data_IF_828490264810
#
_entry.id   IF_828490264810
#
_cell.length_a   1.000
_cell.length_b   1.000
_cell.length_c   1.000
_cell.angle_alpha   90.00
_cell.angle_beta   90.00
_cell.angle_gamma   90.00
#
_symmetry.space_group_name_H-M   'P 1'
#
loop_
_entity.id
_entity.type
_entity.pdbx_description
1 polymer ?
#
# COMPACT_ATOMS: atom_id res chain seq x y z
N UNK A 1 -19.06 -13.40 -10.84
CA UNK A 1 -19.76 -12.02 -10.48
C UNK A 1 -18.75 -11.40 -11.13
N UNK A 2 -19.32 -10.10 -12.15
CA UNK A 2 -18.50 -9.16 -12.53
C UNK A 2 -17.84 -8.11 -11.60
N UNK A 3 -16.70 -7.87 -11.27
CA UNK A 3 -16.53 -7.30 -9.86
C UNK A 3 -16.72 -5.68 -10.57
N UNK A 4 -17.61 -4.90 -9.88
CA UNK A 4 -18.27 -3.26 -10.03
C UNK A 4 -16.77 -2.46 -9.67
N UNK A 5 -16.32 -1.67 -10.48
CA UNK A 5 -15.31 -0.43 -9.84
C UNK A 5 -15.74 0.20 -8.90
N UNK A 6 -14.41 0.11 -8.30
CA UNK A 6 -14.91 0.89 -6.56
C UNK A 6 -14.82 2.43 -6.88
N UNK A 7 -15.45 3.36 -5.88
CA UNK A 7 -16.21 4.27 -6.00
C UNK A 7 -15.02 5.02 -5.47
N UNK A 8 -14.52 6.24 -5.74
CA UNK A 8 -13.58 7.06 -5.42
C UNK A 8 -14.11 7.69 -3.84
N UNK A 9 -13.54 7.78 -3.04
CA UNK A 9 -13.34 8.49 -1.77
C UNK A 9 -13.92 10.07 -2.04
N UNK A 10 -15.01 10.65 -1.29
CA UNK A 10 -14.70 12.30 -1.36
C UNK A 10 -13.17 12.72 -0.66
N UNK A 11 -12.98 11.84 0.18
CA UNK A 11 -12.15 12.79 1.17
C UNK A 11 -10.86 12.52 0.49
N UNK A 12 -10.57 11.53 -0.38
CA UNK A 12 -9.23 11.66 -1.31
C UNK A 12 -8.26 10.87 -0.12
N UNK A 13 -8.46 10.44 1.11
CA UNK A 13 -8.10 9.50 1.91
C UNK A 13 -8.58 8.00 1.48
N UNK A 14 -7.30 7.13 1.84
CA UNK A 14 -7.43 5.58 1.28
C UNK A 14 -6.46 4.73 2.49
N UNK A 15 -7.47 4.08 2.94
CA UNK A 15 -6.56 2.79 3.94
C UNK A 15 -6.45 1.68 3.19
N UNK A 16 -5.17 1.06 2.88
CA UNK A 16 -4.50 0.07 1.75
C UNK A 16 -4.05 -1.11 2.83
N UNK A 17 -4.66 -2.04 2.71
CA UNK A 17 -3.95 -3.11 2.92
C UNK A 17 -3.50 -4.16 2.23
N UNK A 18 -2.24 -4.38 2.55
CA UNK A 18 -1.68 -5.09 1.66
C UNK A 18 -1.66 -6.77 2.58
N UNK A 19 -2.09 -8.05 1.38
CA UNK A 19 -2.28 -9.28 1.40
C UNK A 19 -1.36 -10.68 1.09
N UNK A 20 -0.62 -10.95 1.05
CA UNK A 20 -0.38 -12.11 0.50
C UNK A 20 -1.37 -13.12 -0.08
N UNK A 21 -0.44 -13.45 -1.09
CA UNK A 21 -1.48 -14.94 -2.25
C UNK A 21 -1.92 -15.88 -0.98
N UNK A 22 -3.14 -16.03 -1.03
CA UNK A 22 -3.64 -17.50 0.94
C UNK A 22 -3.53 -17.76 1.66
N UNK A 23 -3.28 -16.28 1.98
CA UNK A 23 -2.69 -15.76 3.56
C UNK A 23 -1.48 -16.04 3.65
N UNK A 24 -0.49 -16.35 2.45
CA UNK A 24 1.00 -16.10 2.48
C UNK A 24 1.51 -14.85 2.97
N UNK A 25 2.55 -14.87 3.85
CA UNK A 25 3.48 -13.63 4.59
C UNK A 25 4.40 -13.16 2.81
N UNK A 26 3.90 -11.88 3.27
CA UNK A 26 4.55 -10.87 1.82
C UNK A 26 5.55 -10.32 1.61
N UNK A 27 6.31 -10.32 2.98
CA UNK A 27 7.90 -10.68 2.91
C UNK A 27 8.33 -11.38 3.98
N UNK A 28 9.63 -12.40 2.89
CA UNK A 28 9.98 -13.04 3.62
C UNK A 28 10.97 -13.01 4.52
N UNK A 29 11.53 -11.96 4.08
CA UNK A 29 12.87 -11.51 4.65
C UNK A 29 12.55 -9.70 4.82
N UNK A 30 12.60 -9.30 6.12
CA UNK A 30 13.17 -7.88 6.27
C UNK A 30 13.66 -7.19 5.35
N UNK A 31 14.69 -7.33 4.41
CA UNK A 31 15.01 -7.13 2.92
C UNK A 31 14.13 -6.45 1.84
N UNK A 32 12.62 -7.14 1.85
CA UNK A 32 11.95 -7.42 1.21
C UNK A 32 10.91 -5.93 1.52
N UNK A 33 10.88 -5.70 3.02
CA UNK A 33 10.09 -5.19 3.44
C UNK A 33 10.59 -3.57 3.18
N UNK A 34 12.16 -3.65 3.21
CA UNK A 34 12.80 -2.15 3.16
C UNK A 34 12.98 -2.33 1.52
N UNK A 35 12.82 -3.04 0.70
CA UNK A 35 12.90 -2.99 -0.81
C UNK A 35 11.80 -2.08 -1.41
N UNK A 36 10.53 -3.02 -0.43
CA UNK A 36 9.23 -2.71 -0.73
C UNK A 36 8.66 -0.70 -0.17
N UNK A 37 9.30 -0.47 0.67
CA UNK A 37 8.96 0.69 1.04
C UNK A 37 9.95 2.02 0.61
N UNK A 38 11.29 1.66 -0.34
CA UNK A 38 11.86 2.28 -1.02
C UNK A 38 11.79 2.39 -2.37
N UNK A 39 10.52 1.39 -2.58
CA UNK A 39 10.23 1.52 -4.19
C UNK A 39 8.99 2.77 -4.42
N UNK A 40 8.37 2.79 -3.23
CA UNK A 40 7.45 3.27 -2.78
C UNK A 40 7.60 4.98 -2.58
N UNK A 41 8.98 4.75 -1.75
CA UNK A 41 9.40 6.63 -1.49
C UNK A 41 10.12 7.17 -3.46
N UNK A 42 10.57 6.16 -3.82
CA UNK A 42 10.84 5.94 -5.36
C UNK A 42 9.60 6.75 -5.94
N UNK A 43 8.58 5.92 -6.23
CA UNK A 43 7.23 6.34 -6.65
C UNK A 43 6.80 7.65 -6.72
N UNK A 44 7.16 8.08 -5.22
CA UNK A 44 6.29 9.63 -4.55
C UNK A 44 6.45 10.78 -5.01
N UNK A 45 7.99 10.85 -5.71
CA UNK A 45 8.90 11.62 -6.55
C UNK A 45 8.25 11.60 -7.52
N UNK A 46 7.32 11.21 -8.30
CA UNK A 46 6.16 11.66 -8.88
C UNK A 46 4.79 11.79 -8.74
N UNK A 47 4.29 11.72 -7.95
CA UNK A 47 2.90 12.05 -6.76
C UNK A 47 2.95 12.56 -5.47
N UNK A 48 2.31 13.59 -5.30
CA UNK A 48 2.25 14.07 -3.86
C UNK A 48 1.40 13.07 -3.36
N UNK A 49 2.09 12.61 -2.18
CA UNK A 49 1.26 11.77 -1.26
C UNK A 49 2.19 11.75 0.30
N UNK A 50 0.99 12.19 0.80
CA UNK A 50 1.36 12.20 2.51
C UNK A 50 0.77 10.95 3.42
N UNK A 51 1.20 10.38 3.74
CA UNK A 51 1.42 9.12 4.65
C UNK A 51 1.23 8.96 6.18
N UNK A 52 0.60 9.03 6.84
CA UNK A 52 -0.29 9.02 7.92
C UNK A 52 0.40 7.44 8.85
N UNK A 53 1.60 7.57 9.72
CA UNK A 53 1.71 6.29 10.14
C UNK A 53 0.87 5.91 11.80
N UNK A 54 0.02 5.26 11.96
CA UNK A 54 -1.00 4.59 12.74
C UNK A 54 0.30 4.21 13.83
N UNK A 55 0.91 4.52 14.82
CA UNK A 55 1.10 3.92 15.86
C UNK A 55 0.52 3.95 17.17
N UNK A 56 -0.19 2.85 17.49
CA UNK A 56 -0.19 2.35 19.00
C UNK A 56 0.16 3.28 20.40
#
# INVERSE_FOLDING_TARGET
MPRKAREKSKTGIYHIMLRGINRETIFQSDDDYIKFISIIQQLRNNVEIIWWRWVN
#
